data_IF_837705254312
#
_entry.id   IF_837705254312
#
_cell.length_a   1.000
_cell.length_b   1.000
_cell.length_c   1.000
_cell.angle_alpha   90.00
_cell.angle_beta   90.00
_cell.angle_gamma   90.00
#
_symmetry.space_group_name_H-M   'P 1'
#
loop_
_entity.id
_entity.type
_entity.pdbx_description
1 polymer ?
#
# COMPACT_ATOMS: atom_id res chain seq x y z
N UNK A 1 6.22 -6.38 22.24
CA UNK A 1 6.44 -5.58 21.32
C UNK A 1 7.51 -6.06 20.85
N UNK A 2 7.85 -5.97 19.52
CA UNK A 2 8.93 -5.35 18.63
C UNK A 2 9.15 -4.44 17.73
N UNK A 3 10.43 -3.89 17.38
CA UNK A 3 10.53 -3.07 16.76
C UNK A 3 10.83 -2.89 15.34
N UNK A 4 10.19 -2.55 14.80
CA UNK A 4 10.06 -3.10 13.40
C UNK A 4 10.55 -1.53 12.42
N UNK A 5 10.73 -1.74 11.07
CA UNK A 5 10.94 -0.37 9.83
C UNK A 5 10.49 -1.02 8.32
N UNK A 6 10.01 0.62 8.01
CA UNK A 6 9.41 0.15 6.92
C UNK A 6 11.07 0.56 5.91
N UNK A 7 10.87 -0.38 4.54
CA UNK A 7 12.32 -0.87 3.99
C UNK A 7 12.72 0.50 3.13
N UNK A 8 11.61 0.82 3.15
CA UNK A 8 12.14 1.67 1.85
C UNK A 8 13.13 2.83 2.30
N UNK A 9 13.03 3.15 3.41
CA UNK A 9 14.24 4.17 4.08
C UNK A 9 15.56 4.01 3.61
N UNK A 10 15.49 2.40 2.81
CA UNK A 10 17.27 2.35 2.50
C UNK A 10 16.89 1.69 1.38
N UNK A 11 15.93 1.69 0.84
CA UNK A 11 15.20 1.69 -1.09
C UNK A 11 17.03 1.14 -2.16
N UNK A 12 18.01 2.09 -1.64
CA UNK A 12 18.90 1.91 -2.16
C UNK A 12 19.77 1.14 -2.33
N UNK A 13 19.20 0.33 -1.18
CA UNK A 13 20.32 -0.91 -0.83
C UNK A 13 19.43 -1.98 -1.39
N UNK A 14 20.31 -3.59 -1.72
CA UNK A 14 19.88 -4.38 -1.97
C UNK A 14 19.44 -4.81 -1.14
N UNK A 15 18.25 -5.89 -0.67
CA UNK A 15 17.20 -6.14 0.30
C UNK A 15 18.26 -6.58 1.57
N UNK A 16 18.76 -7.95 1.04
CA UNK A 16 19.98 -8.47 1.96
C UNK A 16 20.56 -7.65 2.96
N UNK A 17 21.68 -6.30 2.14
CA UNK A 17 22.23 -5.43 2.93
C UNK A 17 21.38 -4.18 3.77
N UNK A 18 20.24 -4.38 3.40
CA UNK A 18 18.98 -3.62 4.42
C UNK A 18 18.52 -4.27 5.16
N UNK A 19 18.34 -5.51 5.05
CA UNK A 19 18.43 -6.12 6.25
C UNK A 19 19.17 -6.63 7.63
N UNK A 20 20.49 -6.94 6.81
CA UNK A 20 21.85 -6.83 7.98
C UNK A 20 21.78 -6.12 8.36
N UNK A 21 21.43 -4.09 8.01
CA UNK A 21 21.81 -3.18 8.15
C UNK A 21 20.80 -2.80 9.84
N UNK A 22 19.44 -2.98 9.30
CA UNK A 22 18.55 -3.19 10.42
C UNK A 22 18.72 -4.44 11.80
N UNK A 23 19.21 -5.66 11.43
CA UNK A 23 19.24 -6.57 12.09
C UNK A 23 20.63 -5.94 13.62
N UNK A 24 21.32 -5.31 12.71
CA UNK A 24 22.85 -4.69 13.83
C UNK A 24 22.17 -3.78 14.19
N UNK A 25 21.05 -2.86 14.41
CA UNK A 25 20.49 -2.01 15.15
C UNK A 25 19.27 -2.12 15.58
N UNK A 26 19.36 -3.71 15.75
CA UNK A 26 18.19 -4.38 17.09
C UNK A 26 16.35 -4.64 16.09
N UNK A 27 16.52 -4.23 15.40
CA UNK A 27 15.52 -4.47 14.53
C UNK A 27 14.75 -5.90 14.35
N UNK A 28 13.64 -6.32 14.69
CA UNK A 28 13.02 -7.30 14.45
C UNK A 28 12.04 -7.81 13.42
N UNK A 29 11.36 -6.64 12.78
CA UNK A 29 10.38 -6.79 12.25
C UNK A 29 10.51 -5.79 10.51
N UNK A 30 10.23 -6.05 9.65
CA UNK A 30 9.85 -4.93 8.63
C UNK A 30 8.49 -5.07 8.12
N UNK A 31 8.21 -3.78 7.21
CA UNK A 31 7.31 -3.58 6.54
C UNK A 31 7.99 -3.73 4.91
N UNK A 32 7.73 -4.15 4.52
CA UNK A 32 8.14 -4.10 2.59
C UNK A 32 7.39 -3.63 1.80
N UNK A 33 7.76 -2.37 1.20
CA UNK A 33 6.97 -1.69 -0.01
C UNK A 33 6.98 -2.53 -0.89
N UNK A 34 6.13 -2.86 -1.63
CA UNK A 34 5.50 -3.72 -3.16
C UNK A 34 5.16 -3.18 -4.06
N UNK A 35 4.80 -1.70 -4.05
CA UNK A 35 4.20 -1.20 -5.40
C UNK A 35 3.68 0.58 -4.79
N UNK A 36 3.52 0.93 -5.42
CA UNK A 36 3.15 2.57 -5.47
C UNK A 36 4.31 3.46 -5.05
N UNK A 37 4.00 4.55 -3.61
CA UNK A 37 4.90 5.39 -3.50
C UNK A 37 6.61 4.62 -2.78
N UNK A 38 6.15 3.87 -1.79
CA UNK A 38 7.38 2.88 -1.08
C UNK A 38 8.10 2.48 -2.79
N UNK A 39 7.50 2.23 -3.90
CA UNK A 39 8.40 1.27 -5.07
C UNK A 39 8.63 0.09 -4.52
N UNK A 40 9.71 -0.77 -5.62
CA UNK A 40 9.07 -2.56 -5.85
C UNK A 40 10.38 -2.65 -5.33
N UNK A 41 11.84 -2.08 -4.70
CA UNK A 41 12.85 -2.17 -4.31
C UNK A 41 13.61 -3.14 -4.06
N UNK A 42 12.91 -3.59 -3.01
CA UNK A 42 12.83 -4.62 -1.79
C UNK A 42 11.69 -5.63 -2.28
N UNK A 43 10.92 -5.39 -2.92
CA UNK A 43 9.87 -6.55 -3.61
C UNK A 43 9.42 -6.40 -4.73
N UNK A 44 9.20 -6.77 -5.63
CA UNK A 44 8.73 -6.97 -6.76
C UNK A 44 7.90 -7.85 -7.22
N UNK A 45 6.12 -7.79 -6.57
CA UNK A 45 4.96 -8.27 -6.97
C UNK A 45 5.21 -9.74 -8.58
N UNK A 46 4.99 -8.53 -9.66
CA UNK A 46 5.45 -8.61 -10.99
C UNK A 46 6.45 -9.74 -10.95
N UNK A 47 7.63 -9.81 -10.11
CA UNK A 47 8.75 -10.51 -10.75
C UNK A 47 8.09 -12.30 -9.84
N UNK A 48 8.12 -11.98 -8.26
CA UNK A 48 8.21 -12.48 -7.28
C UNK A 48 6.59 -13.36 -7.49
N UNK A 49 5.90 -13.22 -8.10
CA UNK A 49 4.39 -13.91 -8.10
C UNK A 49 4.67 -15.15 -9.50
N UNK A 50 5.63 -14.50 -10.41
CA UNK A 50 5.80 -15.54 -11.48
C UNK A 50 6.95 -16.34 -11.99
N UNK A 51 8.04 -15.98 -10.54
CA UNK A 51 9.47 -16.65 -10.35
C UNK A 51 9.87 -17.19 -9.52
N UNK A 52 9.08 -18.94 -9.16
CA UNK A 52 9.47 -19.18 -8.09
C UNK A 52 10.63 -19.24 -7.32
N UNK A 53 11.73 -19.15 -8.26
CA UNK A 53 13.06 -19.00 -7.75
C UNK A 53 13.69 -18.07 -7.13
N UNK A 54 13.09 -17.01 -7.89
CA UNK A 54 13.33 -15.57 -7.42
C UNK A 54 12.38 -15.36 -5.80
N UNK A 55 11.14 -16.06 -5.41
CA UNK A 55 10.24 -15.99 -4.81
C UNK A 55 11.16 -16.62 -3.61
N UNK A 56 11.65 -17.87 -3.36
CA UNK A 56 12.56 -18.81 -2.83
C UNK A 56 13.81 -17.66 -2.28
N UNK A 57 14.67 -17.08 -3.15
CA UNK A 57 15.39 -16.31 -2.81
C UNK A 57 15.09 -15.45 -1.65
N UNK A 58 14.08 -14.64 -2.04
CA UNK A 58 13.71 -13.72 -1.17
C UNK A 58 13.02 -13.93 0.01
N UNK A 59 12.04 -14.90 0.19
CA UNK A 59 12.15 -15.70 1.89
C UNK A 59 13.37 -16.06 2.22
N UNK A 60 14.27 -17.16 1.31
CA UNK A 60 15.52 -17.11 2.42
C UNK A 60 16.07 -16.06 2.54
N UNK A 61 16.48 -14.82 2.11
CA UNK A 61 17.45 -13.78 2.58
C UNK A 61 16.39 -13.06 3.58
N UNK A 62 15.11 -13.25 3.77
CA UNK A 62 14.69 -12.85 5.02
C UNK A 62 15.34 -13.83 6.28
N UNK A 63 14.42 -14.86 6.01
CA UNK A 63 14.48 -16.05 6.62
C UNK A 63 16.14 -16.27 7.51
N UNK A 64 17.07 -15.68 6.41
CA UNK A 64 18.86 -15.77 6.95
C UNK A 64 18.84 -14.60 8.02
N UNK A 65 17.86 -13.34 8.11
CA UNK A 65 18.33 -12.58 8.85
C UNK A 65 17.38 -12.48 9.91
N UNK A 66 16.33 -13.87 10.11
CA UNK A 66 15.44 -14.00 11.71
C UNK A 66 14.85 -12.74 11.47
N UNK A 67 14.44 -11.83 10.33
CA UNK A 67 13.18 -11.10 10.47
C UNK A 67 12.16 -11.30 10.30
N UNK A 68 11.05 -11.17 11.09
CA UNK A 68 9.54 -11.34 10.28
C UNK A 68 8.90 -10.06 9.70
N UNK A 69 8.45 -10.20 8.63
CA UNK A 69 7.67 -9.43 7.48
C UNK A 69 6.07 -9.19 8.53
N UNK A 70 5.80 -7.69 8.72
CA UNK A 70 4.73 -7.23 9.09
C UNK A 70 3.30 -7.30 8.48
N UNK A 71 3.99 -6.55 7.13
CA UNK A 71 3.19 -6.39 6.24
C UNK A 71 3.62 -6.00 4.71
N UNK A 72 3.12 -6.48 3.76
CA UNK A 72 3.51 -5.56 2.59
C UNK A 72 2.72 -4.19 2.70
N UNK A 73 3.69 -3.63 2.15
CA UNK A 73 2.86 -2.14 1.76
C UNK A 73 2.80 -1.17 0.11
N UNK A 74 1.53 -0.91 0.13
CA UNK A 74 1.85 -0.23 -1.47
C UNK A 74 0.43 0.87 -1.17
N UNK A 75 1.29 2.04 -1.13
CA UNK A 75 1.13 3.00 -1.09
C UNK A 75 0.48 4.04 -2.05
N UNK A 76 -0.58 3.95 -2.81
CA UNK A 76 -0.92 4.85 -3.75
C UNK A 76 -2.25 5.37 -3.94
N UNK A 77 -2.95 5.74 -4.94
CA UNK A 77 -4.07 6.53 -5.20
C UNK A 77 -4.71 5.79 -6.67
N UNK A 78 -5.72 4.71 -6.04
CA UNK A 78 -6.24 3.83 -6.48
C UNK A 78 -7.16 4.13 -7.45
N UNK A 79 -7.86 5.75 -7.19
CA UNK A 79 -8.94 6.32 -6.90
C UNK A 79 -8.54 7.78 -8.03
N UNK A 80 -7.36 8.01 -8.34
CA UNK A 80 -6.70 9.47 -9.28
C UNK A 80 -7.81 9.64 -10.38
N UNK A 81 -7.76 10.81 -10.55
CA UNK A 81 -8.40 11.57 -11.43
C UNK A 81 -8.43 10.99 -13.28
N UNK A 82 -6.68 11.36 -13.22
CA UNK A 82 -5.93 10.45 -13.98
C UNK A 82 -6.34 8.40 -14.39
N UNK A 83 -7.07 8.25 -15.30
CA UNK A 83 -6.96 6.90 -15.32
C UNK A 83 -6.20 5.75 -15.17
N UNK A 84 -5.26 6.26 -15.94
CA UNK A 84 -4.07 5.44 -16.42
C UNK A 84 -3.18 5.45 -15.51
N UNK A 85 -3.12 6.53 -14.67
CA UNK A 85 -2.63 6.52 -12.92
C UNK A 85 -3.21 5.52 -11.87
N UNK A 86 -4.59 5.36 -11.83
CA UNK A 86 -5.29 5.14 -10.80
C UNK A 86 -5.47 3.29 -11.38
N UNK A 87 -5.51 3.42 -12.58
CA UNK A 87 -5.12 1.49 -12.79
C UNK A 87 -3.68 1.05 -12.61
N UNK A 88 -3.10 1.99 -12.56
CA UNK A 88 -1.40 1.53 -12.16
C UNK A 88 -1.48 1.21 -10.74
N UNK A 89 -2.50 2.15 -10.15
CA UNK A 89 -1.81 2.11 -8.55
C UNK A 89 -2.93 1.07 -8.21
N UNK A 90 -4.17 0.60 -8.78
CA UNK A 90 -5.20 -0.47 -8.39
C UNK A 90 -4.21 -2.26 -8.69
N UNK A 91 -3.58 -1.85 -9.81
CA UNK A 91 -2.86 -3.44 -10.21
C UNK A 91 -1.58 -3.57 -9.37
N UNK A 92 -0.73 -2.76 -8.93
CA UNK A 92 0.13 -2.26 -7.76
C UNK A 92 -0.50 -2.74 -6.05
N UNK A 93 -1.89 -2.40 -5.78
CA UNK A 93 -2.54 -2.95 -4.49
C UNK A 93 -3.10 -4.52 -4.57
N UNK A 94 -3.67 -4.67 -6.07
CA UNK A 94 -3.80 -6.27 -6.02
C UNK A 94 -2.77 -6.79 -5.88
N UNK A 95 -1.53 -6.58 -6.43
CA UNK A 95 -0.23 -7.60 -6.68
C UNK A 95 0.08 -7.77 -4.96
N UNK A 96 0.04 -6.14 -4.45
CA UNK A 96 0.18 -6.61 -3.01
C UNK A 96 -0.49 -7.57 -2.10
N UNK A 97 -1.86 -7.75 -2.37
CA UNK A 97 -2.77 -8.75 -2.03
C UNK A 97 -2.00 -9.89 -2.41
N UNK A 98 -2.01 -10.36 -3.52
CA UNK A 98 -1.71 -11.60 -4.39
C UNK A 98 -0.29 -11.65 -3.73
N UNK A 99 0.60 -11.23 -3.08
CA UNK A 99 1.90 -11.05 -2.64
C UNK A 99 1.45 -11.76 -1.37
N UNK A 100 0.96 -10.76 -0.44
CA UNK A 100 0.29 -11.18 0.94
C UNK A 100 0.09 -13.02 0.99
N UNK A 101 -1.14 -13.20 0.18
CA UNK A 101 -1.60 -14.54 0.16
C UNK A 101 -0.34 -15.68 -0.39
N UNK A 102 0.59 -15.03 -0.88
CA UNK A 102 1.77 -16.09 -1.59
C UNK A 102 2.75 -16.18 -0.11
N UNK A 103 3.00 -15.26 0.43
CA UNK A 103 3.64 -15.38 1.81
C UNK A 103 2.99 -15.54 3.12
N UNK A 104 1.80 -15.80 3.10
CA UNK A 104 1.38 -16.15 4.26
C UNK A 104 0.70 -15.16 5.00
N UNK A 105 0.52 -13.84 4.89
CA UNK A 105 0.25 -12.83 5.42
C UNK A 105 -1.57 -12.38 5.03
N UNK A 106 -1.66 -11.80 5.99
CA UNK A 106 -3.25 -11.43 6.34
C UNK A 106 -3.02 -10.02 6.48
N UNK A 107 -2.56 -9.38 6.00
CA UNK A 107 -2.32 -7.79 6.04
C UNK A 107 -1.49 -6.75 4.96
N UNK A 108 -2.00 -5.89 4.58
CA UNK A 108 -1.51 -4.87 3.69
C UNK A 108 -2.12 -3.44 4.39
N UNK A 109 -0.75 -2.46 4.02
CA UNK A 109 -0.78 -1.31 4.28
C UNK A 109 -1.25 -0.39 3.07
N UNK A 110 -2.15 0.44 3.13
CA UNK A 110 -2.14 1.27 1.72
C UNK A 110 -2.66 3.03 2.55
N UNK A 111 -2.92 3.46 1.35
CA UNK A 111 -3.62 5.12 1.22
C UNK A 111 -5.00 4.58 1.18
N UNK A 112 -5.71 5.63 1.34
CA UNK A 112 -7.13 5.51 1.26
C UNK A 112 -7.81 5.46 -0.81
N UNK A 113 -6.56 6.06 -1.22
CA UNK A 113 -6.85 7.30 -2.35
C UNK A 113 -7.66 8.31 -1.98
N UNK A 114 -7.07 9.23 -3.56
CA UNK A 114 -8.03 11.06 -3.22
C UNK A 114 -8.44 11.02 -4.84
N UNK A 115 -9.71 11.13 -5.15
CA UNK A 115 -10.69 11.50 -6.33
C UNK A 115 -10.55 13.44 -6.79
N UNK A 116 -10.90 13.70 -7.84
CA UNK A 116 -11.05 14.81 -8.07
C UNK A 116 -12.14 15.54 -7.65
N UNK A 117 -12.67 16.79 -7.91
CA UNK A 117 -13.79 17.58 -7.90
C UNK A 117 -15.11 16.97 -8.63
N UNK A 118 -14.62 16.06 -9.77
CA UNK A 118 -15.86 16.26 -10.89
C UNK A 118 -15.36 15.50 -11.55
N UNK A 119 -15.45 14.93 -12.56
CA UNK A 119 -15.56 13.44 -13.88
C UNK A 119 -14.67 14.02 -14.97
N UNK A 120 -14.36 15.30 -14.80
CA UNK A 120 -13.12 16.00 -16.01
C UNK A 120 -11.91 16.60 -14.86
N UNK A 121 -11.72 16.06 -13.65
CA UNK A 121 -10.52 16.64 -12.74
C UNK A 121 -9.63 15.47 -13.57
N UNK A 122 -8.10 16.49 -13.47
CA UNK A 122 -6.63 15.92 -14.09
C UNK A 122 -5.90 15.82 -12.77
N UNK A 123 -6.24 16.36 -11.85
CA UNK A 123 -5.56 16.04 -10.12
C UNK A 123 -6.38 15.72 -8.91
N UNK A 124 -6.30 15.14 -8.29
CA UNK A 124 -6.99 15.06 -6.66
C UNK A 124 -7.05 16.25 -6.30
N UNK A 125 -8.60 16.23 -5.86
CA UNK A 125 -8.56 17.52 -4.57
C UNK A 125 -8.97 17.22 -3.42
N UNK A 126 -7.82 17.82 -2.60
CA UNK A 126 -7.63 17.24 -1.26
C UNK A 126 -8.82 18.16 -0.01
N UNK A 127 -10.27 18.23 -0.18
CA UNK A 127 -11.09 18.72 0.72
C UNK A 127 -11.07 18.42 2.33
N UNK A 128 -10.81 18.99 3.24
CA UNK A 128 -10.44 19.47 4.50
C UNK A 128 -11.00 20.26 5.04
N UNK A 129 -12.39 20.68 4.69
CA UNK A 129 -12.84 22.04 5.40
C UNK A 129 -14.27 22.13 4.71
N UNK A 130 -15.44 22.13 5.64
CA UNK A 130 -16.99 22.51 4.94
C UNK A 130 -17.19 23.43 4.51
N UNK A 131 -16.53 24.53 4.68
CA UNK A 131 -16.29 25.84 3.71
C UNK A 131 -15.64 26.48 2.65
N UNK A 132 -16.05 26.87 1.56
CA UNK A 132 -17.51 27.57 1.61
C UNK A 132 -18.31 26.14 1.40
N UNK A 133 -19.63 26.12 0.96
CA UNK A 133 -20.53 25.07 1.07
C UNK A 133 -20.36 24.42 -0.04
N UNK A 134 -19.86 24.23 -1.18
CA UNK A 134 -19.73 23.84 -2.33
C UNK A 134 -18.12 22.79 -2.12
N UNK A 135 -17.66 22.98 -0.96
CA UNK A 135 -16.55 21.87 -0.46
C UNK A 135 -17.31 20.59 0.05
N UNK A 136 -18.71 21.31 0.52
CA UNK A 136 -19.18 20.24 1.57
C UNK A 136 -19.50 18.87 0.03
N UNK A 137 -20.22 19.25 -1.20
CA UNK A 137 -20.43 18.92 -2.29
C UNK A 137 -19.57 17.88 -3.09
N UNK A 138 -18.43 18.24 -3.25
CA UNK A 138 -16.97 18.02 -3.29
C UNK A 138 -16.83 16.20 -2.50
N UNK A 139 -16.90 17.04 -1.17
CA UNK A 139 -16.58 15.72 -0.32
C UNK A 139 -17.66 14.61 -0.44
N UNK A 140 -18.77 15.05 -0.70
CA UNK A 140 -19.45 13.87 -0.80
C UNK A 140 -19.79 13.34 -1.90
N UNK A 141 -19.24 13.59 -3.31
CA UNK A 141 -18.91 13.20 -4.36
C UNK A 141 -17.68 12.13 -4.60
N UNK A 142 -16.78 12.73 -3.73
CA UNK A 142 -15.59 12.07 -3.25
C UNK A 142 -15.57 10.54 -2.53
N UNK A 143 -16.54 10.84 -1.34
CA UNK A 143 -16.84 9.68 -0.32
C UNK A 143 -17.24 8.69 -1.35
N UNK A 144 -18.21 9.00 -2.33
CA UNK A 144 -18.70 8.05 -2.97
C UNK A 144 -18.28 7.24 -3.70
N UNK A 145 -17.34 7.78 -4.46
CA UNK A 145 -15.99 6.75 -5.35
C UNK A 145 -15.43 6.40 -4.22
N UNK A 146 -15.20 6.70 -3.40
CA UNK A 146 -14.16 6.12 -1.99
C UNK A 146 -14.51 4.59 -1.65
N UNK A 147 -16.03 4.92 -1.26
CA UNK A 147 -16.75 3.73 -0.93
C UNK A 147 -17.10 3.11 -2.22
N UNK A 148 -17.37 3.20 -3.19
CA UNK A 148 -17.87 2.18 -4.22
C UNK A 148 -16.12 1.55 -4.41
N UNK A 149 -14.85 2.36 -4.92
CA UNK A 149 -14.21 1.32 -4.73
C UNK A 149 -13.50 0.14 -4.01
N UNK A 150 -13.56 0.60 -2.76
CA UNK A 150 -13.52 -0.30 -1.01
C UNK A 150 -14.32 -1.20 -1.23
N UNK A 151 -14.95 -1.06 -1.45
CA UNK A 151 -16.19 -2.33 -1.42
C UNK A 151 -15.57 -3.27 -2.50
N UNK A 152 -15.33 -3.02 -3.64
CA UNK A 152 -14.86 -3.89 -4.90
C UNK A 152 -13.43 -4.76 -4.02
N UNK A 153 -12.58 -3.68 -3.63
CA UNK A 153 -11.11 -4.33 -3.10
C UNK A 153 -11.24 -4.96 -1.74
N UNK A 154 -12.07 -4.94 -0.95
CA UNK A 154 -11.96 -5.23 0.13
C UNK A 154 -12.73 -7.17 -0.13
N UNK A 155 -13.53 -7.18 -1.02
CA UNK A 155 -13.87 -8.17 -1.56
C UNK A 155 -13.09 -9.03 -2.12
N UNK A 156 -12.50 -8.76 -3.10
CA UNK A 156 -11.08 -9.10 -4.05
C UNK A 156 -10.26 -9.27 -2.43
N UNK A 157 -9.78 -8.74 -1.72
CA UNK A 157 -8.69 -8.92 -0.56
C UNK A 157 -9.18 -10.13 0.23
N UNK A 158 -10.18 -10.36 0.57
CA UNK A 158 -10.72 -11.36 1.09
C UNK A 158 -11.17 -12.68 0.58
N UNK A 159 -11.29 -12.95 -0.73
CA UNK A 159 -11.09 -13.97 -1.54
C UNK A 159 -9.71 -14.69 -1.90
N UNK A 160 -8.52 -13.71 -1.25
CA UNK A 160 -7.11 -13.70 -1.50
C UNK A 160 -6.57 -14.17 0.13
N UNK A 161 -7.53 -14.31 0.84
CA UNK A 161 -7.19 -14.37 2.19
C UNK A 161 -6.74 -12.93 2.92
N UNK A 162 -6.64 -11.91 2.89
CA UNK A 162 -6.10 -10.70 3.51
C UNK A 162 -7.69 -9.73 3.80
N UNK A 163 -7.50 -10.11 4.94
CA UNK A 163 -8.87 -10.22 5.82
C UNK A 163 -8.33 -8.75 6.80
N UNK A 164 -7.07 -8.12 6.71
CA UNK A 164 -7.22 -6.61 7.53
C UNK A 164 -6.51 -5.96 6.53
N UNK A 165 -6.77 -4.78 6.48
CA UNK A 165 -5.88 -3.30 5.49
C UNK A 165 -6.42 -2.53 6.05
N UNK A 166 -4.71 -2.15 6.76
CA UNK A 166 -4.61 -1.03 7.74
C UNK A 166 -4.42 0.60 6.52
N UNK A 167 -5.39 1.24 6.63
CA UNK A 167 -5.13 2.72 5.88
C UNK A 167 -4.56 3.36 6.74
N UNK A 168 -3.32 3.64 6.40
CA UNK A 168 -2.41 5.11 6.70
C UNK A 168 -2.89 6.37 6.65
N UNK A 169 -3.12 6.67 7.92
CA UNK A 169 -4.06 8.16 7.76
C UNK A 169 -2.94 9.26 7.18
N UNK A 170 -3.02 9.85 6.01
CA UNK A 170 -2.10 10.48 5.96
C UNK A 170 -3.09 11.87 4.68
N UNK A 171 -2.23 13.07 5.04
CA UNK A 171 -1.97 14.08 4.52
C UNK A 171 -2.54 14.07 3.05
N UNK A 172 -3.49 14.87 1.98
CA UNK A 172 -3.74 14.80 1.07
C UNK A 172 -4.55 13.46 0.22
N UNK A 173 -4.85 12.36 1.35
CA UNK A 173 -6.06 11.60 1.07
C UNK A 173 -7.32 11.86 1.43
N UNK A 174 -8.52 10.78 1.38
CA UNK A 174 -9.70 11.19 1.88
C UNK A 174 -9.38 10.61 3.23
N UNK A 175 -8.89 9.75 3.96
CA UNK A 175 -8.61 9.00 4.85
C UNK A 175 -7.22 9.72 5.61
N UNK A 176 -7.50 10.60 6.72
CA UNK A 176 -6.11 11.37 7.13
C UNK A 176 -6.31 11.83 8.53
N UNK A 177 -7.28 11.52 9.13
CA UNK A 177 -7.62 11.53 10.67
C UNK A 177 -8.42 10.47 11.10
N UNK A 178 -8.66 10.38 12.62
CA UNK A 178 -9.24 9.25 13.02
C UNK A 178 -11.02 10.13 12.99
N UNK A 179 -11.66 10.11 12.21
CA UNK A 179 -12.64 11.28 12.23
C UNK A 179 -13.40 10.63 10.69
N UNK A 180 -12.16 10.29 9.65
CA UNK A 180 -12.39 9.88 8.37
C UNK A 180 -12.23 8.36 7.66
#
# INVERSE_FOLDING_TARGET
MKLGVLTNVVGNMPLEDALKYFKSMGIQMVEIGCGGYPGKDHCDPEVLLHDEAKYQEFCDTIKKYDMEVSAFSCHGNPIHPNKELAAAYDKDMRNAVLMAEKYGLHQINCFSGCPGDCETSQYPNWVVCAWPDDFGKILEYQWKILVDYWKDFVAFAREHGVNKIALEMHQGFCVYNTET
#
